data_IF_740609736309
#
_entry.id   IF_740609736309
#
_cell.length_a   1.000
_cell.length_b   1.000
_cell.length_c   1.000
_cell.angle_alpha   90.00
_cell.angle_beta   90.00
_cell.angle_gamma   90.00
#
_symmetry.space_group_name_H-M   'P 1'
#
loop_
_entity.id
_entity.type
_entity.pdbx_description
1 polymer ?
#
# COMPACT_ATOMS: atom_id res chain seq x y z
N UNK A 1 -9.55 -4.66 16.16
CA UNK A 1 -9.62 -5.59 15.05
C UNK A 1 -8.67 -6.38 15.30
N UNK A 2 -9.24 -7.87 16.16
CA UNK A 2 -7.99 -8.75 16.14
C UNK A 2 -7.90 -8.91 14.92
N UNK A 3 -6.12 -8.88 14.52
CA UNK A 3 -5.86 -9.59 12.97
C UNK A 3 -5.65 -10.72 13.21
N UNK A 4 -5.78 -11.69 14.18
CA UNK A 4 -5.87 -13.10 14.37
C UNK A 4 -6.82 -13.73 13.31
N UNK A 5 -7.98 -13.01 13.16
CA UNK A 5 -9.32 -13.70 12.78
C UNK A 5 -9.36 -13.38 11.59
N UNK A 6 -8.13 -12.92 10.67
CA UNK A 6 -8.38 -12.86 9.31
C UNK A 6 -8.12 -14.25 8.72
N UNK A 7 -8.85 -14.71 7.75
CA UNK A 7 -8.47 -15.91 7.32
C UNK A 7 -8.42 -15.72 5.81
N UNK A 8 -7.94 -16.99 5.02
CA UNK A 8 -7.37 -16.48 3.82
C UNK A 8 -8.51 -15.75 2.88
N UNK A 9 -8.19 -14.83 1.90
CA UNK A 9 -8.64 -13.99 0.91
C UNK A 9 -8.45 -13.37 0.52
N UNK A 10 -9.04 -12.47 -0.22
CA UNK A 10 -8.50 -11.21 -1.09
C UNK A 10 -9.26 -9.72 -0.75
N UNK A 11 -7.98 -8.85 0.03
CA UNK A 11 -8.11 -7.88 0.35
C UNK A 11 -7.53 -6.64 -0.53
N UNK A 12 -8.76 -6.21 -0.73
CA UNK A 12 -8.95 -4.52 -1.04
C UNK A 12 -8.43 -3.74 -0.16
N UNK A 13 -7.37 -3.11 -0.60
CA UNK A 13 -6.38 -1.90 -0.24
C UNK A 13 -6.43 -0.69 -0.35
N UNK A 14 -7.06 0.09 0.38
CA UNK A 14 -7.06 1.63 0.05
C UNK A 14 -5.48 2.27 -0.15
N UNK A 15 -5.29 3.51 -0.45
CA UNK A 15 -4.95 4.65 -0.18
C UNK A 15 -3.85 4.57 0.60
N UNK A 16 -4.50 4.85 2.27
CA UNK A 16 -3.95 5.14 3.25
C UNK A 16 -3.53 3.88 4.02
N UNK A 17 -3.68 2.53 3.37
CA UNK A 17 -3.09 1.42 3.73
C UNK A 17 -0.94 1.67 3.24
N UNK A 18 -0.87 2.21 1.95
CA UNK A 18 0.18 2.60 1.26
C UNK A 18 1.47 3.52 1.77
N UNK A 19 0.25 4.79 2.01
CA UNK A 19 0.87 5.69 2.55
C UNK A 19 1.26 5.46 3.88
N UNK A 20 0.93 4.98 4.86
CA UNK A 20 1.06 4.90 6.14
C UNK A 20 2.14 3.96 5.98
N UNK A 21 1.86 2.82 5.24
CA UNK A 21 3.61 2.25 5.09
C UNK A 21 4.95 2.62 4.59
N UNK A 22 4.69 3.51 3.52
CA UNK A 22 5.59 4.21 2.91
C UNK A 22 6.05 5.27 3.72
N UNK A 23 5.18 6.16 3.71
CA UNK A 23 5.46 7.35 4.74
C UNK A 23 5.97 7.44 6.17
N UNK A 24 5.95 5.52 6.73
CA UNK A 24 6.60 5.74 8.21
C UNK A 24 5.55 6.83 9.14
N UNK A 25 4.02 6.94 9.00
CA UNK A 25 3.22 7.73 9.88
C UNK A 25 3.52 6.84 10.90
N UNK A 26 4.13 8.07 11.97
CA UNK A 26 4.06 7.03 13.68
C UNK A 26 2.74 6.58 14.33
N UNK A 27 1.67 6.40 13.90
CA UNK A 27 0.59 6.25 14.33
C UNK A 27 0.41 4.65 13.86
N UNK A 28 0.65 4.69 12.52
CA UNK A 28 -0.45 3.61 11.90
C UNK A 28 0.58 2.67 11.04
N UNK A 29 2.10 2.92 11.25
CA UNK A 29 2.69 2.24 10.54
C UNK A 29 2.81 0.79 10.76
N UNK A 30 2.67 0.47 12.33
CA UNK A 30 3.15 -0.81 12.90
C UNK A 30 1.58 -1.43 13.00
N UNK A 31 0.66 -0.71 13.01
CA UNK A 31 -0.59 -1.63 12.38
C UNK A 31 -0.61 -2.27 11.07
N UNK A 32 0.01 -1.06 10.08
CA UNK A 32 -0.55 -1.80 8.78
C UNK A 32 1.02 -2.59 8.44
N UNK A 33 1.92 -2.77 9.32
CA UNK A 33 2.89 -3.71 8.74
C UNK A 33 2.74 -4.72 9.40
N UNK A 34 1.86 -4.83 10.83
CA UNK A 34 1.38 -6.60 10.82
C UNK A 34 0.33 -6.93 10.02
N UNK A 35 -0.73 -5.40 9.38
CA UNK A 35 -1.46 -6.13 8.58
C UNK A 35 -0.53 -7.19 7.36
N UNK A 36 -0.34 -6.66 6.67
CA UNK A 36 0.71 -6.91 5.38
C UNK A 36 1.04 -8.52 6.32
N UNK A 37 1.73 -8.56 7.25
CA UNK A 37 2.70 -9.47 7.62
C UNK A 37 1.62 -11.00 7.52
N UNK A 38 0.65 -10.42 8.08
CA UNK A 38 -0.46 -11.54 8.56
C UNK A 38 -1.12 -11.93 6.93
N UNK A 39 -1.45 -10.78 5.95
CA UNK A 39 -1.80 -11.29 4.65
C UNK A 39 -0.69 -12.06 3.63
N UNK A 40 0.59 -11.90 3.89
CA UNK A 40 1.55 -12.27 3.74
C UNK A 40 1.65 -14.23 4.14
N UNK A 41 1.83 -14.01 5.24
CA UNK A 41 1.68 -15.43 6.41
C UNK A 41 0.31 -15.75 6.09
N UNK A 42 -0.76 -16.01 5.94
CA UNK A 42 -1.98 -16.46 5.29
C UNK A 42 -2.12 -17.03 3.62
N UNK A 43 -1.41 -16.52 2.86
CA UNK A 43 -1.22 -16.47 1.57
C UNK A 43 -2.27 -15.85 1.01
N UNK A 44 -2.56 -15.11 1.27
CA UNK A 44 -3.71 -14.15 1.13
C UNK A 44 -3.35 -13.10 -0.40
N UNK A 45 -4.11 -12.60 -1.11
CA UNK A 45 -4.61 -11.67 -2.40
C UNK A 45 -4.50 -10.24 -1.67
N UNK A 46 -3.74 -9.59 -2.15
CA UNK A 46 -4.28 -8.06 -2.00
C UNK A 46 -3.99 -7.67 -3.45
N UNK A 47 -5.01 -6.60 -3.71
CA UNK A 47 -5.51 -6.25 -4.28
C UNK A 47 -5.73 -4.61 -4.49
N UNK A 48 -5.54 -3.60 -5.40
CA UNK A 48 -5.96 -2.36 -4.90
C UNK A 48 -6.06 -1.79 -6.78
N UNK A 49 -6.54 -0.53 -6.71
CA UNK A 49 -6.73 0.05 -8.28
C UNK A 49 -5.50 1.00 -8.59
N UNK A 50 -5.73 1.71 -10.15
CA UNK A 50 -4.88 2.44 -10.65
C UNK A 50 -5.26 3.89 -9.79
N UNK A 51 -6.48 3.86 -9.24
CA UNK A 51 -6.96 5.33 -8.63
C UNK A 51 -6.29 5.68 -7.17
N UNK A 52 -5.59 4.59 -6.56
CA UNK A 52 -4.69 4.46 -5.10
C UNK A 52 -3.67 4.57 -5.79
N UNK A 53 -3.22 4.32 -6.80
CA UNK A 53 -1.91 5.13 -7.34
C UNK A 53 -1.66 6.61 -7.47
N UNK A 54 -3.21 6.67 -8.39
CA UNK A 54 -2.97 8.61 -8.26
C UNK A 54 -3.16 9.27 -7.01
N UNK A 55 -3.81 8.93 -5.98
CA UNK A 55 -4.36 9.19 -4.87
C UNK A 55 -3.01 9.60 -4.15
N UNK A 56 -2.13 8.71 -4.24
CA UNK A 56 -0.84 8.46 -3.34
C UNK A 56 0.42 9.47 -3.99
N UNK A 57 0.33 9.81 -5.28
CA UNK A 57 1.20 10.27 -5.99
C UNK A 57 0.52 12.11 -5.95
N UNK A 58 -0.81 12.56 -5.52
CA UNK A 58 -1.17 13.57 -5.57
C UNK A 58 -0.10 14.72 -4.83
N UNK A 59 0.55 14.01 -3.11
CA UNK A 59 1.45 14.72 -2.50
C UNK A 59 2.41 14.54 -2.95
N UNK A 60 3.44 13.50 -3.29
CA UNK A 60 4.28 13.79 -4.00
C UNK A 60 4.93 14.68 -5.65
N UNK A 61 3.99 14.87 -6.24
CA UNK A 61 4.15 15.65 -6.99
C UNK A 61 3.88 17.36 -6.90
N UNK A 62 2.69 17.36 -6.00
CA UNK A 62 2.51 18.91 -5.61
C UNK A 62 3.87 19.02 -4.82
N UNK A 63 4.84 18.61 -3.95
CA UNK A 63 6.00 18.84 -2.98
C UNK A 63 7.08 18.63 -4.30
N UNK A 64 6.67 18.06 -5.41
CA UNK A 64 8.28 17.87 -6.48
C UNK A 64 9.12 16.67 -5.59
N UNK A 65 8.73 15.96 -4.42
CA UNK A 65 9.36 14.81 -4.36
C UNK A 65 9.77 13.55 -4.52
N UNK A 66 10.63 13.50 -5.72
CA UNK A 66 10.78 12.49 -6.65
C UNK A 66 11.57 11.48 -6.10
N UNK A 67 11.21 11.79 -4.46
CA UNK A 67 11.76 9.87 -3.93
C UNK A 67 10.52 9.29 -3.71
N UNK A 68 9.67 9.55 -3.05
CA UNK A 68 8.65 9.67 -2.54
C UNK A 68 7.55 9.10 -3.85
N UNK A 69 7.70 9.59 -5.18
CA UNK A 69 6.73 9.27 -6.78
C UNK A 69 7.63 8.07 -6.57
N UNK A 70 8.41 7.73 -6.68
CA UNK A 70 9.72 6.43 -7.08
C UNK A 70 9.14 5.05 -6.32
N UNK A 71 8.62 5.74 -5.01
CA UNK A 71 8.49 4.76 -3.86
C UNK A 71 7.18 4.20 -4.14
N UNK A 72 6.27 5.43 -4.43
CA UNK A 72 5.04 4.70 -4.69
C UNK A 72 5.15 3.95 -6.27
N UNK A 73 5.19 4.44 -7.05
CA UNK A 73 5.27 3.83 -8.45
C UNK A 73 6.10 2.18 -8.17
N UNK A 74 7.11 1.82 -7.76
CA UNK A 74 7.90 0.53 -7.59
C UNK A 74 6.70 -0.12 -6.96
N UNK A 75 5.74 0.10 -6.22
CA UNK A 75 5.20 -0.82 -4.61
C UNK A 75 3.51 -0.67 -5.18
N UNK A 76 3.27 -0.06 -6.38
CA UNK A 76 1.56 -0.27 -6.80
C UNK A 76 1.13 0.06 -8.01
N UNK A 77 2.61 0.22 -8.73
CA UNK A 77 2.30 0.03 -9.92
C UNK A 77 1.87 -0.88 -10.91
N UNK A 78 0.79 -1.22 -11.84
CA UNK A 78 0.39 -2.47 -12.28
C UNK A 78 1.39 -3.05 -13.35
N UNK A 79 2.08 -4.02 -13.08
CA UNK A 79 2.89 -4.63 -14.08
C UNK A 79 2.56 -4.57 -15.64
N UNK A 80 1.59 -4.43 -15.67
CA UNK A 80 1.62 -3.94 -17.57
C UNK A 80 1.40 -3.11 -18.33
N UNK A 81 1.65 -1.98 -17.89
CA UNK A 81 2.22 -0.67 -18.36
C UNK A 81 3.41 -0.49 -19.55
N UNK A 82 4.18 -1.39 -19.23
CA UNK A 82 6.30 -1.41 -19.85
C UNK A 82 5.96 -2.53 -20.88
N UNK A 83 4.99 -2.87 -21.53
CA UNK A 83 5.78 -4.18 -22.59
C UNK A 83 5.45 -3.67 -24.32
#
# INVERSE_FOLDING_TARGET
MELSSIGKGIFYLDANAFIYALEAHPEFVGQVTALFEVIAATGSISVTSELTLAECLVKPFEKQDVGSQMQYEQHISPLFCYQ
#
